data_IF_978592139328
#
_entry.id   IF_978592139328
#
_cell.length_a   1.000
_cell.length_b   1.000
_cell.length_c   1.000
_cell.angle_alpha   90.00
_cell.angle_beta   90.00
_cell.angle_gamma   90.00
#
_symmetry.space_group_name_H-M   'P 1'
#
loop_
_entity.id
_entity.type
_entity.pdbx_description
1 polymer ?
#
# COMPACT_ATOMS: atom_id res chain seq x y z
N UNK A 1 15.91 -30.57 22.11
CA UNK A 1 14.81 -30.42 21.48
C UNK A 1 14.85 -29.90 20.11
N UNK A 2 13.78 -31.00 19.60
CA UNK A 2 13.81 -31.45 17.79
C UNK A 2 11.93 -30.29 17.25
N UNK A 3 13.13 -28.80 16.38
CA UNK A 3 11.73 -28.44 16.04
C UNK A 3 11.47 -29.23 14.92
N UNK A 4 9.68 -28.93 15.36
CA UNK A 4 8.71 -29.58 14.10
C UNK A 4 8.75 -28.54 13.01
N UNK A 5 9.63 -29.60 11.60
CA UNK A 5 9.22 -28.87 10.31
C UNK A 5 8.10 -28.92 9.95
N UNK A 6 7.10 -28.27 9.95
CA UNK A 6 6.04 -28.34 9.15
C UNK A 6 5.71 -28.70 7.66
N UNK A 7 5.76 -29.73 7.40
CA UNK A 7 6.08 -30.52 5.83
C UNK A 7 4.47 -30.22 5.17
N UNK A 8 4.90 -28.98 4.54
CA UNK A 8 3.56 -28.66 3.67
C UNK A 8 3.73 -29.72 1.96
N UNK A 9 2.31 -29.98 2.41
CA UNK A 9 1.97 -31.52 0.88
C UNK A 9 2.46 -31.11 -0.19
N UNK A 10 2.86 -31.65 -1.07
CA UNK A 10 3.17 -31.87 -2.63
C UNK A 10 1.80 -32.23 -2.97
N UNK A 11 0.79 -30.85 -3.44
CA UNK A 11 -0.76 -30.97 -4.35
C UNK A 11 0.41 -30.77 -5.65
N UNK A 12 0.08 -32.03 -6.73
CA UNK A 12 0.54 -32.12 -7.91
C UNK A 12 -0.44 -31.12 -8.61
N UNK A 13 -0.84 -29.85 -8.74
CA UNK A 13 -1.06 -28.69 -9.65
C UNK A 13 -1.46 -29.16 -11.20
N UNK A 14 -0.53 -30.16 -11.72
CA UNK A 14 -0.68 -30.47 -13.41
C UNK A 14 -1.55 -30.54 -14.00
N UNK A 15 -3.16 -31.07 -13.22
CA UNK A 15 -4.23 -31.05 -13.80
C UNK A 15 -5.39 -30.49 -13.87
N UNK A 16 -5.46 -29.38 -12.82
CA UNK A 16 -6.47 -28.38 -12.93
C UNK A 16 -6.42 -26.98 -14.59
N UNK A 17 -6.55 -27.04 -15.56
CA UNK A 17 -7.03 -25.91 -16.13
C UNK A 17 -7.43 -25.47 -15.50
N UNK A 18 -6.66 -24.17 -15.32
CA UNK A 18 -6.79 -23.05 -14.37
C UNK A 18 -7.66 -22.38 -15.66
N UNK A 19 -9.05 -21.76 -14.48
CA UNK A 19 -10.21 -21.65 -15.22
C UNK A 19 -10.36 -20.33 -15.78
N UNK A 20 -10.70 -20.13 -17.22
CA UNK A 20 -10.44 -18.93 -18.05
C UNK A 20 -11.46 -17.82 -17.13
N UNK A 21 -11.10 -16.59 -17.21
CA UNK A 21 -11.94 -15.62 -16.38
C UNK A 21 -12.22 -14.88 -17.37
N UNK A 22 -13.97 -14.72 -17.55
CA UNK A 22 -14.40 -13.94 -18.06
C UNK A 22 -14.35 -12.76 -18.07
N UNK A 23 -13.92 -11.45 -18.75
CA UNK A 23 -14.15 -10.37 -18.78
C UNK A 23 -15.34 -9.97 -19.36
N UNK A 24 -16.17 -9.48 -18.68
CA UNK A 24 -17.58 -8.76 -19.09
C UNK A 24 -17.35 -8.09 -20.41
N UNK A 25 -18.19 -7.99 -21.55
CA UNK A 25 -18.04 -7.47 -22.89
C UNK A 25 -17.79 -6.49 -22.88
N UNK A 26 -16.46 -5.91 -23.70
CA UNK A 26 -16.57 -4.49 -23.38
C UNK A 26 -18.21 -4.43 -24.59
N UNK A 27 -18.59 -2.83 -24.64
CA UNK A 27 -19.35 -2.05 -25.26
C UNK A 27 -19.65 -2.60 -26.62
N UNK A 28 -18.55 -3.06 -27.55
CA UNK A 28 -18.31 -3.57 -28.75
C UNK A 28 -18.08 -5.34 -29.00
N UNK A 29 -18.50 -5.96 -27.97
CA UNK A 29 -18.72 -7.74 -28.30
C UNK A 29 -17.71 -8.17 -28.21
N UNK A 30 -16.32 -7.72 -28.15
CA UNK A 30 -14.97 -8.53 -28.40
C UNK A 30 -15.05 -9.02 -27.04
N UNK A 31 -14.64 -10.57 -27.24
CA UNK A 31 -14.13 -11.49 -26.39
C UNK A 31 -12.51 -11.30 -26.11
N UNK A 32 -11.87 -10.51 -25.31
CA UNK A 32 -10.42 -10.50 -25.36
C UNK A 32 -9.73 -11.73 -24.40
N UNK A 33 -9.05 -12.69 -25.00
CA UNK A 33 -8.67 -13.86 -24.76
C UNK A 33 -7.60 -13.44 -23.35
N UNK A 34 -8.22 -14.48 -22.38
CA UNK A 34 -7.46 -14.94 -21.20
C UNK A 34 -6.17 -14.70 -21.15
N UNK A 35 -5.96 -13.70 -20.25
CA UNK A 35 -4.51 -13.59 -19.30
C UNK A 35 -4.40 -14.98 -18.25
N UNK A 36 -3.35 -15.84 -18.71
CA UNK A 36 -3.26 -17.00 -17.53
C UNK A 36 -2.50 -16.49 -16.72
N UNK A 37 -3.36 -16.86 -15.73
CA UNK A 37 -2.91 -16.42 -14.10
C UNK A 37 -2.00 -17.06 -13.57
N UNK A 38 -0.54 -17.23 -12.98
CA UNK A 38 0.25 -17.53 -12.66
C UNK A 38 -0.55 -18.34 -11.29
N UNK A 39 -0.16 -19.74 -11.14
CA UNK A 39 -0.28 -20.63 -10.04
C UNK A 39 -0.54 -19.68 -8.84
N UNK A 40 0.70 -19.52 -8.21
CA UNK A 40 1.29 -18.46 -7.27
C UNK A 40 0.10 -17.47 -7.11
N UNK A 41 -0.25 -16.03 -7.77
CA UNK A 41 -0.32 -15.24 -7.51
C UNK A 41 -2.65 -15.89 -7.52
N UNK A 42 -2.72 -17.28 -7.78
CA UNK A 42 -3.86 -17.27 -7.77
C UNK A 42 -3.99 -17.98 -6.42
N UNK A 43 -3.78 -18.58 -5.59
CA UNK A 43 -2.92 -19.37 -4.54
C UNK A 43 -3.20 -17.92 -3.69
N UNK A 44 -2.65 -17.02 -3.57
CA UNK A 44 -2.06 -16.04 -2.76
C UNK A 44 -3.54 -15.21 -2.92
N UNK A 45 -4.24 -14.79 -4.02
CA UNK A 45 -5.88 -14.39 -3.83
C UNK A 45 -6.81 -15.08 -3.50
N UNK A 46 -6.69 -16.68 -3.47
CA UNK A 46 -8.02 -17.31 -3.28
C UNK A 46 -7.66 -17.93 -1.72
N UNK A 47 -6.60 -17.44 -0.97
CA UNK A 47 -6.28 -17.50 0.61
C UNK A 47 -6.82 -15.74 1.00
N UNK A 48 -6.48 -15.24 0.33
CA UNK A 48 -6.76 -13.79 1.14
C UNK A 48 -8.55 -13.53 0.54
N UNK A 49 -9.49 -14.03 -0.41
CA UNK A 49 -10.11 -13.89 -0.62
C UNK A 49 -11.44 -15.17 0.83
N UNK A 50 -10.82 -15.80 0.64
CA UNK A 50 -11.10 -17.21 2.10
C UNK A 50 -11.61 -16.36 3.34
N UNK A 51 -9.81 -16.02 3.74
CA UNK A 51 -9.51 -15.37 4.71
C UNK A 51 -10.73 -13.53 5.03
N UNK A 52 -10.27 -13.24 4.68
CA UNK A 52 -11.39 -12.04 4.30
C UNK A 52 -13.04 -11.70 3.52
N UNK A 53 -13.92 -12.86 4.06
CA UNK A 53 -14.63 -13.19 3.26
C UNK A 53 -14.98 -12.17 2.11
N UNK A 54 -14.75 -11.71 1.03
CA UNK A 54 -14.66 -11.34 0.11
C UNK A 54 -15.56 -11.80 -0.94
N UNK A 55 -15.91 -11.28 -2.17
CA UNK A 55 -16.29 -11.27 -3.28
C UNK A 55 -15.12 -11.30 -4.06
N UNK A 56 -15.31 -11.80 -5.42
CA UNK A 56 -14.11 -11.57 -6.28
C UNK A 56 -14.16 -10.63 -6.89
N UNK A 57 -12.79 -10.01 -7.09
CA UNK A 57 -12.36 -8.96 -7.54
C UNK A 57 -10.94 -9.39 -8.73
N UNK A 58 -11.89 -9.78 -9.79
CA UNK A 58 -11.04 -9.61 -10.67
C UNK A 58 -9.19 -8.77 -11.14
N UNK A 59 -9.55 -7.66 -11.03
CA UNK A 59 -8.86 -6.57 -11.31
C UNK A 59 -7.41 -6.82 -9.82
N UNK A 60 -7.91 -6.99 -8.78
CA UNK A 60 -6.77 -7.31 -7.32
C UNK A 60 -5.91 -9.02 -8.37
N UNK A 61 -6.66 -10.01 -8.44
CA UNK A 61 -6.20 -11.13 -9.26
C UNK A 61 -4.87 -10.72 -10.09
N UNK A 62 -5.15 -9.83 -11.21
CA UNK A 62 -4.03 -9.36 -11.99
C UNK A 62 -3.18 -8.42 -11.50
N UNK A 63 -3.48 -7.68 -10.81
CA UNK A 63 -2.45 -7.04 -9.75
C UNK A 63 -1.52 -7.75 -9.05
N UNK A 64 -1.88 -8.93 -8.40
CA UNK A 64 -1.04 -9.97 -7.93
C UNK A 64 -0.28 -10.51 -8.54
N UNK A 65 -0.96 -10.74 -9.69
CA UNK A 65 -0.38 -11.56 -11.23
C UNK A 65 1.06 -10.74 -11.16
N UNK A 66 1.06 -9.48 -11.97
CA UNK A 66 2.03 -8.51 -12.33
C UNK A 66 2.89 -8.61 -11.33
N UNK A 67 2.30 -8.19 -10.06
CA UNK A 67 3.60 -8.37 -8.72
C UNK A 67 4.50 -9.81 -8.82
N UNK A 68 3.65 -11.14 -8.91
CA UNK A 68 4.46 -12.22 -8.90
C UNK A 68 5.31 -12.26 -10.16
N UNK A 69 4.94 -12.21 -11.17
CA UNK A 69 5.50 -12.34 -12.55
C UNK A 69 6.80 -11.27 -12.46
N UNK A 70 6.54 -10.14 -11.75
CA UNK A 70 7.83 -8.93 -11.82
C UNK A 70 8.88 -9.76 -10.14
N UNK A 71 8.51 -10.92 -9.66
CA UNK A 71 9.10 -11.39 -8.39
C UNK A 71 8.88 -10.48 -7.11
N UNK A 72 7.79 -9.46 -7.57
CA UNK A 72 8.17 -8.38 -6.24
C UNK A 72 7.11 -9.05 -5.18
N UNK A 73 6.02 -9.58 -4.94
CA UNK A 73 5.22 -10.21 -4.17
C UNK A 73 6.51 -10.80 -3.12
N UNK A 74 7.57 -11.27 -3.37
CA UNK A 74 8.64 -11.33 -2.10
C UNK A 74 9.33 -10.55 -1.70
N UNK A 75 9.27 -9.57 -2.17
CA UNK A 75 9.58 -8.04 -1.80
C UNK A 75 8.93 -6.87 -0.93
N UNK A 76 7.36 -7.82 -0.88
CA UNK A 76 6.18 -7.14 -0.62
C UNK A 76 5.95 -7.44 1.57
N UNK A 77 5.97 -6.68 1.82
CA UNK A 77 5.82 -7.43 3.20
C UNK A 77 4.47 -6.92 3.65
N UNK A 78 3.67 -6.41 3.41
CA UNK A 78 1.91 -6.29 3.52
C UNK A 78 1.46 -5.38 2.04
N UNK A 79 0.60 -6.01 1.35
CA UNK A 79 -0.38 -5.55 0.65
C UNK A 79 -1.84 -5.23 0.93
N UNK A 80 -2.57 -4.17 1.08
CA UNK A 80 -3.87 -4.11 2.13
C UNK A 80 -4.45 -3.50 0.58
N UNK A 81 -6.22 -4.20 0.62
CA UNK A 81 -6.95 -3.80 -0.62
C UNK A 81 -7.97 -3.24 0.82
N UNK A 82 -8.31 -2.11 0.17
CA UNK A 82 -9.03 -1.11 1.08
C UNK A 82 -10.04 -0.50 0.88
N UNK A 83 -10.86 -1.06 -0.80
CA UNK A 83 -12.06 -0.89 -1.25
C UNK A 83 -12.69 -2.02 -0.68
N UNK A 84 -14.00 -1.82 -0.68
CA UNK A 84 -15.18 -2.65 -1.01
C UNK A 84 -16.43 -2.20 -1.31
N UNK A 85 -17.39 -2.80 -1.84
CA UNK A 85 -18.78 -2.89 -1.97
C UNK A 85 -19.65 -3.25 -1.36
N UNK A 86 -19.11 -4.26 -0.41
CA UNK A 86 -19.63 -4.96 0.75
C UNK A 86 -18.66 -4.11 2.07
N UNK A 87 -19.30 -2.90 3.33
CA UNK A 87 -18.82 -2.27 4.02
C UNK A 87 -18.55 -3.77 5.07
N UNK A 88 -17.69 -4.61 5.37
CA UNK A 88 -17.19 -5.29 6.24
C UNK A 88 -16.00 -5.36 6.26
N UNK A 89 -15.82 -5.20 7.71
CA UNK A 89 -14.24 -4.87 8.56
C UNK A 89 -13.39 -6.08 7.80
N UNK A 90 -13.11 -7.28 7.89
CA UNK A 90 -12.65 -8.41 7.78
C UNK A 90 -12.18 -8.05 6.37
N UNK A 91 -12.22 -7.61 5.59
CA UNK A 91 -11.34 -7.48 4.44
C UNK A 91 -10.37 -6.64 4.35
N UNK A 92 -9.85 -5.29 5.62
CA UNK A 92 -9.26 -4.45 5.20
C UNK A 92 -8.34 -5.28 6.50
N UNK A 93 -8.67 -5.90 7.09
CA UNK A 93 -7.94 -6.59 8.54
C UNK A 93 -6.44 -7.30 7.91
N UNK A 94 -6.66 -8.36 6.72
CA UNK A 94 -5.91 -9.12 6.45
C UNK A 94 -4.77 -8.51 5.41
N UNK A 95 -3.63 -8.47 5.34
CA UNK A 95 -2.62 -8.76 3.65
C UNK A 95 -3.24 -9.37 2.79
N UNK A 96 -3.37 -8.80 1.92
CA UNK A 96 -3.66 -9.62 0.08
C UNK A 96 -2.11 -10.04 -0.11
N UNK A 97 -0.89 -9.45 -0.02
CA UNK A 97 0.54 -10.25 0.41
C UNK A 97 0.63 -9.52 1.01
N UNK A 98 1.84 -10.84 1.85
CA UNK A 98 2.12 -10.73 3.28
C UNK A 98 1.62 -11.32 4.76
N UNK A 99 1.75 -11.11 5.91
CA UNK A 99 1.23 -11.55 6.85
C UNK A 99 0.68 -10.52 7.91
N UNK A 100 0.93 -9.66 7.40
CA UNK A 100 0.36 -8.39 8.27
C UNK A 100 -0.74 -8.20 8.35
N UNK A 101 -1.56 -7.83 9.37
CA UNK A 101 -2.76 -7.77 9.47
C UNK A 101 -3.02 -6.03 10.09
N UNK A 102 -4.08 -5.33 9.77
CA UNK A 102 -4.74 -4.09 10.37
C UNK A 102 -5.65 -4.40 11.52
N UNK A 103 -5.34 -3.43 12.65
CA UNK A 103 -6.27 -3.57 13.70
C UNK A 103 -6.81 -2.27 13.69
N UNK A 104 -7.88 -2.12 14.27
CA UNK A 104 -8.63 -0.59 14.46
C UNK A 104 -9.55 -0.85 15.26
N UNK A 105 -9.75 0.78 15.76
CA UNK A 105 -10.42 0.87 17.53
C UNK A 105 -11.26 1.22 17.15
N UNK A 106 -11.97 1.95 15.75
CA UNK A 106 -12.82 2.23 15.57
C UNK A 106 -13.36 1.47 13.74
N UNK A 107 -14.21 1.35 13.12
CA UNK A 107 -14.19 0.50 12.05
C UNK A 107 -14.59 2.27 10.64
N UNK A 108 -13.51 2.04 9.91
CA UNK A 108 -13.66 3.38 9.15
C UNK A 108 -15.32 3.26 8.51
N UNK A 109 -15.32 4.39 7.71
CA UNK A 109 -16.72 4.25 6.31
C UNK A 109 -15.61 3.83 5.02
N UNK A 110 -16.15 2.38 4.70
CA UNK A 110 -15.58 1.76 3.53
C UNK A 110 -17.04 2.15 2.47
N UNK A 111 -16.33 1.66 1.61
CA UNK A 111 -16.42 2.08 0.00
C UNK A 111 -15.57 1.68 -1.40
N UNK A 112 -16.53 1.54 -2.15
CA UNK A 112 -15.97 1.19 -3.72
C UNK A 112 -14.94 1.82 -3.62
N UNK A 113 -14.59 3.07 -3.55
CA UNK A 113 -13.83 3.98 -3.82
C UNK A 113 -12.32 4.28 -2.17
N UNK A 114 -12.50 3.09 -1.47
CA UNK A 114 -11.53 2.91 -0.23
C UNK A 114 -12.26 3.34 1.38
N UNK A 115 -11.36 3.31 1.87
CA UNK A 115 -11.99 3.86 3.19
C UNK A 115 -11.29 4.98 3.62
N UNK A 116 -11.83 5.82 4.23
CA UNK A 116 -11.82 6.93 5.04
C UNK A 116 -12.47 7.15 6.82
N UNK A 117 -11.91 7.62 7.06
CA UNK A 117 -12.14 8.18 8.60
C UNK A 117 -13.38 8.45 8.76
N UNK A 118 -14.01 8.08 9.43
CA UNK A 118 -15.71 8.54 10.84
C UNK A 118 -15.36 8.90 11.93
N UNK A 119 -15.00 9.60 12.43
CA UNK A 119 -14.68 10.29 13.54
C UNK A 119 -13.04 9.62 13.82
N UNK A 120 -12.96 9.06 15.34
CA UNK A 120 -11.82 8.90 15.85
C UNK A 120 -11.09 6.99 15.67
N UNK A 121 -10.87 7.58 14.04
CA UNK A 121 -10.52 5.91 13.16
C UNK A 121 -9.03 5.96 13.47
N UNK A 122 -8.53 4.72 13.78
CA UNK A 122 -7.18 4.62 13.11
C UNK A 122 -7.07 3.20 13.00
N UNK A 123 -6.27 3.06 11.49
CA UNK A 123 -5.91 1.36 11.38
C UNK A 123 -4.11 1.20 11.48
N UNK A 124 -4.07 0.32 12.16
CA UNK A 124 -2.45 0.35 12.20
C UNK A 124 -1.75 -0.90 11.44
N UNK A 125 -1.15 -0.64 10.70
CA UNK A 125 -0.23 -1.90 10.57
C UNK A 125 0.71 -2.03 11.60
N UNK A 126 0.90 -3.47 12.32
CA UNK A 126 1.54 -3.89 13.15
C UNK A 126 2.77 -4.10 12.69
N UNK A 127 3.64 -3.86 11.87
CA UNK A 127 4.82 -4.31 11.08
C UNK A 127 5.17 -3.03 11.53
N UNK A 128 6.31 -3.19 12.19
CA UNK A 128 7.84 -2.11 13.10
C UNK A 128 8.92 -2.22 11.84
N UNK A 129 9.03 -1.19 11.13
CA UNK A 129 10.26 -0.98 10.49
C UNK A 129 11.33 -0.55 11.15
N UNK A 130 12.22 -1.10 11.42
CA UNK A 130 13.21 -1.40 11.56
C UNK A 130 14.67 -0.26 9.95
N UNK A 131 14.19 0.71 10.43
CA UNK A 131 14.83 1.19 9.50
C UNK A 131 16.69 1.69 9.92
N UNK A 132 17.13 1.12 10.52
CA UNK A 132 19.00 0.97 11.15
C UNK A 132 19.46 -0.05 10.94
N UNK A 133 18.52 -1.11 10.05
CA UNK A 133 18.78 -2.28 10.00
C UNK A 133 17.97 -3.26 8.71
N UNK A 134 17.12 -3.84 8.97
CA UNK A 134 16.98 -5.21 8.05
C UNK A 134 15.90 -4.41 6.97
N UNK A 135 15.17 -2.75 7.50
CA UNK A 135 14.22 -2.32 6.36
C UNK A 135 14.79 -0.87 5.84
N UNK A 136 16.20 -1.12 5.91
CA UNK A 136 16.83 0.38 5.54
C UNK A 136 16.44 0.43 4.37
N UNK A 137 15.77 -0.10 3.60
CA UNK A 137 15.46 0.05 1.57
C UNK A 137 14.31 -0.21 2.00
N UNK A 138 13.00 0.69 2.22
CA UNK A 138 11.99 0.72 2.10
C UNK A 138 11.32 1.39 0.88
N UNK A 139 9.59 0.44 0.51
CA UNK A 139 8.97 1.47 -0.42
C UNK A 139 7.91 0.85 0.36
N UNK A 140 6.66 2.59 0.42
CA UNK A 140 5.75 2.79 0.83
C UNK A 140 4.72 2.89 -0.94
N UNK A 141 4.04 2.81 -0.83
CA UNK A 141 2.62 2.47 -1.97
C UNK A 141 1.00 3.14 -1.28
N UNK A 142 0.79 4.02 -2.05
CA UNK A 142 -0.61 4.46 -1.47
C UNK A 142 -1.12 4.50 -2.86
N UNK A 143 -2.66 4.36 -2.60
CA UNK A 143 -3.81 4.50 -3.60
C UNK A 143 -4.70 5.63 -3.56
N UNK A 144 -4.63 6.74 -3.75
CA UNK A 144 -5.70 7.88 -3.13
C UNK A 144 -6.51 8.16 -4.39
N UNK A 145 -7.84 7.62 -3.89
CA UNK A 145 -8.83 7.94 -4.69
C UNK A 145 -9.16 9.85 -4.22
N UNK A 146 -9.31 10.39 -2.94
CA UNK A 146 -9.22 11.40 -2.57
C UNK A 146 -8.56 12.03 -2.00
N UNK A 147 -8.33 13.26 -2.13
CA UNK A 147 -7.22 13.82 -1.42
C UNK A 147 -7.15 14.08 0.18
N UNK A 148 -6.07 13.63 0.85
CA UNK A 148 -6.33 13.86 2.09
C UNK A 148 -5.50 15.31 2.48
N UNK A 149 -6.44 15.86 3.17
CA UNK A 149 -6.06 17.51 3.58
C UNK A 149 -5.95 17.33 5.14
N UNK A 150 -5.72 16.54 5.75
CA UNK A 150 -5.36 16.30 7.11
C UNK A 150 -4.08 14.90 6.55
N UNK A 151 -3.27 15.00 7.24
CA UNK A 151 -1.65 14.20 7.61
C UNK A 151 -1.78 13.07 7.77
N UNK A 152 -1.65 12.14 7.04
CA UNK A 152 -1.26 10.53 8.05
C UNK A 152 -0.18 10.67 8.40
N UNK A 153 0.03 10.47 9.67
CA UNK A 153 1.11 10.26 11.01
C UNK A 153 1.93 9.04 10.64
N UNK A 154 2.93 8.87 10.47
CA UNK A 154 3.61 7.16 10.87
C UNK A 154 4.78 7.76 12.02
N UNK A 155 4.46 6.80 12.81
CA UNK A 155 5.64 6.59 14.12
C UNK A 155 6.86 7.41 13.99
N UNK A 156 7.23 8.63 15.53
CA UNK A 156 8.05 8.83 15.47
C UNK A 156 8.06 9.58 17.27
N UNK A 157 8.15 8.68 17.73
CA UNK A 157 8.13 8.60 19.60
C UNK A 157 8.83 10.33 19.79
N UNK A 158 7.66 11.25 20.73
CA UNK A 158 7.69 11.75 21.52
C UNK A 158 8.91 13.24 21.15
N UNK A 159 9.32 13.25 20.16
CA UNK A 159 10.09 14.16 19.25
C UNK A 159 9.57 14.78 18.28
N UNK A 160 9.33 16.08 17.90
CA UNK A 160 8.76 16.70 16.92
C UNK A 160 9.56 16.73 16.02
N UNK A 161 10.42 16.41 16.10
CA UNK A 161 11.68 16.11 14.71
C UNK A 161 11.94 14.62 14.28
N UNK A 162 11.18 14.01 14.66
CA UNK A 162 10.85 12.52 14.04
C UNK A 162 10.01 11.96 13.38
N UNK A 163 9.14 12.51 13.06
CA UNK A 163 7.38 12.56 12.79
C UNK A 163 7.76 12.05 11.35
N UNK A 164 7.03 11.01 10.58
CA UNK A 164 6.86 10.43 9.28
C UNK A 164 5.84 11.07 9.09
N UNK A 165 5.24 11.28 7.91
CA UNK A 165 4.22 12.04 7.53
C UNK A 165 3.46 11.79 6.33
N UNK A 166 2.19 11.81 5.69
CA UNK A 166 1.75 11.97 4.40
C UNK A 166 0.18 12.72 4.14
N UNK A 167 0.43 14.00 3.39
CA UNK A 167 -0.75 14.42 3.30
C UNK A 167 -0.84 14.79 1.82
N UNK A 168 -1.73 13.70 0.99
CA UNK A 168 -1.58 14.19 -0.50
C UNK A 168 -2.23 15.48 -0.58
N UNK A 169 -3.06 16.14 -0.06
CA UNK A 169 -2.98 17.46 0.12
C UNK A 169 -2.26 18.53 0.11
N UNK A 170 -0.76 17.72 1.18
CA UNK A 170 -0.07 19.14 1.47
C UNK A 170 -0.34 20.19 2.74
N UNK A 171 -2.13 19.39 2.60
CA UNK A 171 -2.86 20.50 3.71
C UNK A 171 -2.86 19.82 5.13
N UNK A 172 -1.77 20.12 6.00
CA UNK A 172 -2.15 19.46 7.43
C UNK A 172 -1.73 20.55 8.44
N UNK A 173 -2.46 20.52 9.66
CA UNK A 173 -2.51 21.87 10.55
C UNK A 173 -0.96 21.99 10.94
N UNK A 174 -0.36 21.08 10.96
CA UNK A 174 1.14 20.83 11.66
C UNK A 174 2.69 21.10 10.65
N UNK A 175 2.04 21.24 9.17
CA UNK A 175 3.43 21.79 8.11
C UNK A 175 2.42 21.79 7.51
N UNK A 176 2.03 22.82 6.44
CA UNK A 176 1.64 23.64 5.44
C UNK A 176 2.31 23.19 4.35
N UNK A 177 1.65 23.29 2.97
CA UNK A 177 2.21 23.13 2.00
C UNK A 177 3.45 21.45 1.86
N UNK A 178 2.77 20.45 2.97
CA UNK A 178 4.26 18.83 2.88
C UNK A 178 3.57 18.26 2.40
N UNK A 179 3.57 17.39 1.49
CA UNK A 179 2.82 15.93 1.19
C UNK A 179 3.51 14.78 1.37
N UNK A 180 4.88 14.89 1.92
CA UNK A 180 5.66 13.86 2.54
C UNK A 180 6.89 14.64 3.47
N UNK A 181 6.52 13.83 4.76
CA UNK A 181 8.11 13.78 5.62
C UNK A 181 8.92 12.84 5.89
N UNK A 182 9.56 12.67 5.99
CA UNK A 182 10.80 11.47 6.43
C UNK A 182 11.77 12.67 7.77
N UNK A 183 10.95 12.48 8.93
CA UNK A 183 11.90 12.64 10.39
C UNK A 183 11.91 14.15 10.09
N UNK A 184 13.46 14.82 9.96
CA UNK A 184 13.71 16.22 9.95
C UNK A 184 12.69 16.80 8.87
N UNK A 185 12.35 18.13 9.31
CA UNK A 185 11.43 19.39 7.96
C UNK A 185 12.50 19.15 6.99
N UNK A 186 13.65 19.35 6.64
CA UNK A 186 14.30 19.76 5.28
C UNK A 186 14.44 18.52 4.64
N UNK A 187 13.33 17.13 4.82
CA UNK A 187 13.45 15.97 4.38
C UNK A 187 12.04 15.84 3.78
N UNK A 188 11.69 16.92 3.29
CA UNK A 188 10.23 16.76 2.61
C UNK A 188 10.01 16.81 1.11
N UNK A 189 8.84 16.37 0.60
CA UNK A 189 8.59 16.78 -0.99
C UNK A 189 6.83 17.76 -0.60
N UNK A 190 6.97 18.53 -1.17
CA UNK A 190 6.37 19.95 -0.69
C UNK A 190 5.27 20.05 -1.85
N UNK A 191 3.72 20.52 -2.10
CA UNK A 191 3.27 20.83 -3.38
C UNK A 191 3.70 21.65 -3.54
N UNK A 192 4.61 22.45 -3.91
CA UNK A 192 5.40 23.57 -4.71
C UNK A 192 6.28 22.45 -5.64
N UNK A 193 6.31 21.50 -5.23
CA UNK A 193 7.45 20.51 -6.07
C UNK A 193 6.46 19.55 -6.92
N UNK A 194 5.28 19.20 -6.59
CA UNK A 194 4.10 18.05 -7.15
C UNK A 194 2.73 18.98 -7.56
N UNK A 195 2.82 20.24 -7.75
CA UNK A 195 1.41 20.66 -7.94
C UNK A 195 0.72 19.86 -8.85
N UNK A 196 0.44 18.64 -8.96
CA UNK A 196 -0.46 17.77 -10.08
C UNK A 196 -1.39 17.66 -8.62
N UNK A 197 -2.69 16.84 -9.34
CA UNK A 197 -3.80 16.42 -8.60
C UNK A 197 -3.21 15.27 -7.55
N UNK A 198 -4.63 15.63 -6.23
CA UNK A 198 -4.06 15.13 -5.12
C UNK A 198 -4.63 13.52 -4.80
N UNK A 199 -4.93 13.30 -6.04
CA UNK A 199 -5.03 11.33 -6.60
C UNK A 199 -4.66 10.70 -6.93
N UNK A 200 -4.49 9.23 -6.92
CA UNK A 200 -3.33 8.49 -7.83
C UNK A 200 -2.49 7.95 -6.70
N UNK A 201 -2.02 7.49 -7.38
CA UNK A 201 -0.86 6.56 -7.20
C UNK A 201 0.61 7.24 -6.43
N UNK A 202 1.06 7.13 -5.11
CA UNK A 202 2.39 7.39 -4.92
C UNK A 202 3.15 6.56 -4.15
N UNK A 203 4.50 6.33 -4.85
CA UNK A 203 5.58 5.51 -4.55
C UNK A 203 6.48 6.77 -3.69
N UNK A 204 6.88 6.16 -2.49
CA UNK A 204 7.77 6.81 -1.64
C UNK A 204 8.88 5.55 -1.09
N UNK A 205 10.14 5.77 -1.95
CA UNK A 205 10.73 4.75 -1.95
C UNK A 205 11.97 5.24 -0.95
N UNK A 206 12.70 4.84 0.16
CA UNK A 206 13.40 5.57 0.95
C UNK A 206 14.86 4.30 1.14
N UNK A 207 15.76 4.47 1.33
CA UNK A 207 16.97 3.78 0.95
C UNK A 207 18.07 4.36 1.43
N UNK A 208 18.74 4.30 2.50
CA UNK A 208 19.98 5.12 3.60
C UNK A 208 19.22 6.76 3.67
N UNK A 209 20.29 7.05 2.73
CA UNK A 209 20.18 8.66 2.60
C UNK A 209 19.13 9.51 1.57
N UNK A 210 18.65 8.15 0.12
CA UNK A 210 18.26 8.63 -0.89
C UNK A 210 16.60 8.58 -0.43
N UNK A 211 16.04 9.46 -0.95
CA UNK A 211 14.64 9.28 -1.32
C UNK A 211 14.06 9.36 -2.41
N UNK A 212 13.06 8.70 -3.26
CA UNK A 212 12.44 9.08 -4.52
C UNK A 212 11.52 9.05 -4.36
N UNK A 213 10.56 9.66 -4.68
CA UNK A 213 9.19 10.18 -4.25
C UNK A 213 8.52 10.22 -6.17
N UNK A 214 7.25 9.48 -6.42
CA UNK A 214 6.85 8.96 -7.56
C UNK A 214 5.52 9.13 -7.23
N UNK A 215 4.71 10.08 -8.34
CA UNK A 215 3.30 10.42 -8.02
C UNK A 215 2.71 10.81 -9.94
N UNK A 216 2.03 9.97 -10.50
CA UNK A 216 1.90 10.17 -11.30
C UNK A 216 2.83 10.18 -12.73
N UNK A 217 2.53 11.75 -13.14
CA UNK A 217 4.43 11.23 -14.29
C UNK A 217 5.51 12.19 -13.41
N UNK A 218 5.32 12.51 -11.96
CA UNK A 218 6.40 13.31 -11.83
C UNK A 218 7.65 12.23 -10.85
N UNK A 219 8.81 12.09 -11.12
CA UNK A 219 9.60 11.48 -10.22
C UNK A 219 10.48 12.52 -9.66
N UNK A 220 10.68 13.11 -8.22
CA UNK A 220 11.53 13.45 -7.23
C UNK A 220 12.49 12.23 -7.17
N UNK A 221 14.16 12.83 -6.85
CA UNK A 221 15.27 12.08 -6.36
C UNK A 221 15.33 13.67 -5.35
N UNK A 222 15.71 13.12 -3.66
CA UNK A 222 16.16 13.95 -2.86
C UNK A 222 17.22 13.22 -1.93
N UNK A 223 18.11 13.73 -2.00
CA UNK A 223 19.20 13.51 -0.93
C UNK A 223 18.62 13.87 0.78
N UNK A 224 18.63 12.97 1.51
CA UNK A 224 18.08 13.25 3.07
C UNK A 224 19.25 13.71 3.96
N UNK A 225 19.16 14.81 4.75
CA UNK A 225 20.20 15.22 5.59
C UNK A 225 20.42 14.29 6.72
N UNK A 226 19.88 13.21 6.97
CA UNK A 226 19.61 12.05 8.06
C UNK A 226 19.12 10.58 7.27
N UNK A 227 19.65 9.43 7.72
CA UNK A 227 18.98 8.37 8.18
C UNK A 227 18.04 8.84 8.83
N UNK A 228 16.62 8.50 9.55
CA UNK A 228 15.41 7.97 10.64
C UNK A 228 15.85 7.36 11.71
N UNK A 229 16.34 7.48 12.35
CA UNK A 229 16.79 6.66 13.43
C UNK A 229 15.49 5.75 14.37
N UNK A 230 14.25 6.39 14.07
CA UNK A 230 13.11 5.49 14.69
C UNK A 230 12.84 4.91 13.74
N UNK A 231 12.04 3.60 14.59
CA UNK A 231 11.06 2.69 13.81
C UNK A 231 10.04 3.34 13.47
N UNK A 232 9.67 2.77 12.12
CA UNK A 232 8.68 3.51 11.43
C UNK A 232 7.42 2.26 11.45
N UNK A 233 6.81 3.16 12.02
CA UNK A 233 4.83 2.45 12.30
C UNK A 233 3.68 2.81 11.39
N UNK A 234 3.31 2.25 10.90
CA UNK A 234 2.24 2.89 9.71
C UNK A 234 1.12 3.22 10.57
N UNK A 235 0.81 4.23 10.73
CA UNK A 235 -1.21 4.68 11.15
C UNK A 235 -1.56 5.30 9.76
N UNK A 236 -2.42 4.41 9.27
CA UNK A 236 -3.37 4.48 7.62
C UNK A 236 -4.02 5.42 7.77
N UNK A 237 -4.85 5.91 9.22
CA UNK A 237 -5.74 6.61 9.33
C UNK A 237 -5.68 7.54 10.98
N UNK A 238 -5.48 8.70 10.43
CA UNK A 238 -5.37 10.01 11.90
C UNK A 238 -4.32 9.79 12.73
N UNK A 239 -4.42 11.40 13.48
CA UNK A 239 -3.65 11.90 14.42
C UNK A 239 -4.30 11.96 15.82
N UNK A 240 -3.81 11.81 17.05
CA UNK A 240 -3.96 12.50 18.00
C UNK A 240 -5.19 13.43 18.15
N UNK A 241 -6.49 12.81 19.04
CA UNK A 241 -7.64 13.29 20.05
C UNK A 241 -8.03 14.87 19.67
N UNK A 242 -9.09 14.58 19.19
CA UNK A 242 -10.21 15.80 18.82
C UNK A 242 -10.69 16.17 17.03
N UNK A 243 -11.36 15.26 16.71
CA UNK A 243 -12.54 15.98 15.59
C UNK A 243 -11.46 15.63 14.31
N UNK A 244 -11.03 14.24 13.83
CA UNK A 244 -10.09 14.64 12.73
C UNK A 244 -11.14 13.92 11.46
N UNK A 245 -11.93 15.12 10.52
CA UNK A 245 -12.67 14.82 9.49
C UNK A 245 -11.56 15.01 8.36
N UNK A 246 -10.65 13.78 8.57
CA UNK A 246 -10.06 13.73 7.42
C UNK A 246 -10.74 13.56 6.12
N UNK A 247 -10.76 14.14 5.22
CA UNK A 247 -11.25 13.74 3.62
C UNK A 247 -10.61 12.94 2.96
N UNK A 248 -9.26 12.10 3.15
CA UNK A 248 -8.96 11.19 2.10
C UNK A 248 -9.57 10.18 2.09
N UNK A 249 -9.29 9.27 1.16
CA UNK A 249 -10.18 8.29 0.53
C UNK A 249 -8.88 7.11 -0.28
N UNK A 250 -8.51 6.34 1.17
CA UNK A 250 -7.29 5.55 0.55
C UNK A 250 -7.97 3.71 0.20
N UNK A 251 -7.68 3.53 -1.17
CA UNK A 251 -8.24 2.38 -1.97
C UNK A 251 -6.75 1.11 -1.72
N UNK A 252 -5.60 1.52 -1.76
CA UNK A 252 -4.77 0.20 -1.55
C UNK A 252 -3.51 1.26 -0.46
N UNK A 253 -2.82 0.48 0.16
CA UNK A 253 -1.70 0.20 0.61
C UNK A 253 -0.87 -0.52 0.70
N UNK A 254 0.40 -0.36 0.37
CA UNK A 254 1.62 -1.45 0.36
C UNK A 254 2.74 -1.16 0.75
N UNK A 255 3.53 -1.83 1.09
CA UNK A 255 5.04 -1.92 1.85
C UNK A 255 5.70 -2.98 1.14
N UNK A 256 6.74 -2.52 0.65
CA UNK A 256 8.11 -3.21 0.19
C UNK A 256 9.42 -3.01 0.66
N UNK A 257 10.10 -3.61 1.28
CA UNK A 257 11.11 -3.99 2.43
C UNK A 257 12.35 -5.21 1.76
N UNK A 258 13.12 -4.88 1.37
CA UNK A 258 14.27 -5.59 1.59
C UNK A 258 16.07 -5.38 0.84
N UNK A 259 16.70 -5.64 1.26
CA UNK A 259 17.96 -4.99 1.05
C UNK A 259 18.39 -5.10 -0.47
N UNK A 260 17.54 -5.71 -1.44
CA UNK A 260 17.73 -5.69 -2.90
C UNK A 260 16.67 -5.22 -3.39
N UNK A 261 16.20 -4.44 -2.90
CA UNK A 261 14.90 -3.53 -3.98
C UNK A 261 16.15 -2.21 -4.54
N UNK A 262 15.57 -2.40 -5.76
CA UNK A 262 16.28 -1.71 -6.70
C UNK A 262 15.29 -0.36 -7.11
N UNK A 263 15.63 0.45 -8.01
CA UNK A 263 15.33 1.31 -8.69
C UNK A 263 14.26 0.47 -9.22
N UNK A 264 14.91 -0.10 -10.25
CA UNK A 264 13.91 -1.48 -11.38
C UNK A 264 12.54 -1.40 -10.68
N UNK A 265 12.97 -1.96 -9.98
CA UNK A 265 11.63 -2.86 -8.71
C UNK A 265 10.66 -2.03 -8.66
N UNK A 266 11.51 -0.29 -8.22
CA UNK A 266 10.34 0.71 -7.91
C UNK A 266 9.64 1.04 -9.14
N UNK A 267 10.43 1.54 -10.38
CA UNK A 267 9.71 1.67 -11.47
C UNK A 267 9.07 0.83 -11.58
N UNK A 268 8.93 -0.71 -11.82
CA UNK A 268 7.80 -1.61 -12.11
C UNK A 268 6.95 -1.60 -10.77
N UNK A 269 7.01 -1.35 -9.55
CA UNK A 269 5.93 -1.08 -8.28
C UNK A 269 5.22 -0.14 -8.52
N UNK A 270 5.41 1.23 -9.07
CA UNK A 270 4.81 2.54 -9.62
C UNK A 270 3.91 2.12 -11.15
N UNK A 271 4.67 1.33 -11.97
CA UNK A 271 4.06 0.95 -13.16
C UNK A 271 2.50 0.14 -12.98
N UNK A 272 3.11 -0.77 -12.37
CA UNK A 272 2.09 -1.71 -11.97
C UNK A 272 0.71 -0.95 -10.92
N UNK A 273 0.97 -0.62 -10.00
CA UNK A 273 -0.23 0.06 -9.35
C UNK A 273 -0.44 1.37 -10.09
N UNK A 274 -0.02 1.85 -10.84
CA UNK A 274 -0.69 2.66 -11.60
C UNK A 274 -1.23 2.29 -12.93
N UNK A 275 -0.92 1.02 -13.78
CA UNK A 275 -1.67 0.10 -14.52
C UNK A 275 -3.21 0.14 -13.79
N UNK A 276 -3.29 0.00 -12.60
CA UNK A 276 -4.88 -0.64 -12.00
C UNK A 276 -5.51 0.33 -11.13
N UNK A 277 -5.22 1.59 -11.28
CA UNK A 277 -5.81 3.20 -10.07
C UNK A 277 -6.78 3.12 -10.46
N UNK A 278 -7.75 2.87 -11.92
CA UNK A 278 -8.55 3.21 -12.44
C UNK A 278 -9.93 1.68 -12.35
N UNK A 279 -9.07 0.42 -12.24
CA UNK A 279 -9.12 -1.14 -12.51
C UNK A 279 -10.21 -1.05 -11.08
N UNK A 280 -9.41 -0.41 -9.86
CA UNK A 280 -9.57 -0.90 -8.49
C UNK A 280 -10.30 0.10 -7.78
#
# INVERSE_FOLDING_TARGET
MSGLAIKVANVDWSKNNLGAVNYGSDNNGNINTISTVTEKAYAIYKDYITKSERQDSQCLLLLINDLVKEGLDQKCKGLFYLSSKHPNINHIKYSVIGNNNLDSYNDPEISVNGIKANNNVSLYDHYEYDMKNVDSNLCLVFLMSQASTRGLEWGGEDTSDYVHSFASAGDADWHDGVIFRWGKKDNTISKGQDNQKNDGVYVIHINKDLLVYKHKTLTITKKLSQQSTAKFCPRLMGYRTIQDNSRGTMKLYATFSREDLTTTDVNKIHDIFTKYERLL
#
